data_IF_620003277692
#
_entry.id   IF_620003277692
#
_cell.length_a   1.000
_cell.length_b   1.000
_cell.length_c   1.000
_cell.angle_alpha   90.00
_cell.angle_beta   90.00
_cell.angle_gamma   90.00
#
_symmetry.space_group_name_H-M   'P 1'
#
loop_
_entity.id
_entity.type
_entity.pdbx_description
1 polymer ?
#
# COMPACT_ATOMS: atom_id res chain seq x y z
N UNK A 1 -29.78 36.64 -95.25
CA UNK A 1 -30.26 37.97 -93.79
C UNK A 1 -29.55 36.46 -93.15
N UNK A 2 -28.63 36.77 -92.34
CA UNK A 2 -27.89 35.79 -91.60
C UNK A 2 -28.63 35.46 -90.21
N UNK A 3 -29.05 34.25 -89.90
CA UNK A 3 -29.60 34.20 -88.75
C UNK A 3 -28.15 33.61 -87.81
N UNK A 4 -27.57 34.19 -87.06
CA UNK A 4 -26.96 33.65 -86.42
C UNK A 4 -26.12 33.82 -84.76
N UNK A 5 -27.13 34.60 -84.07
CA UNK A 5 -27.72 35.09 -83.04
C UNK A 5 -27.64 33.87 -82.38
N UNK A 6 -28.44 32.98 -82.29
CA UNK A 6 -28.96 32.16 -81.35
C UNK A 6 -28.55 30.74 -81.26
N UNK A 7 -27.22 30.92 -82.31
CA UNK A 7 -26.56 29.65 -81.90
C UNK A 7 -25.28 29.77 -81.20
N UNK A 8 -25.24 30.78 -80.26
CA UNK A 8 -23.96 31.24 -79.75
C UNK A 8 -24.32 30.76 -78.30
N UNK A 9 -25.79 31.74 -77.61
CA UNK A 9 -26.41 31.75 -76.80
C UNK A 9 -26.93 30.29 -76.01
N UNK A 10 -27.16 29.42 -76.79
CA UNK A 10 -27.73 28.11 -76.92
C UNK A 10 -26.05 27.00 -76.47
N UNK A 11 -25.00 27.39 -77.14
CA UNK A 11 -23.75 26.55 -76.85
C UNK A 11 -23.58 27.10 -75.43
N UNK A 12 -23.75 28.38 -74.99
CA UNK A 12 -22.80 28.58 -73.48
C UNK A 12 -23.94 27.85 -72.69
N UNK A 13 -24.82 27.91 -72.85
CA UNK A 13 -25.81 27.48 -71.90
C UNK A 13 -25.70 25.61 -72.02
N UNK A 14 -25.53 25.09 -72.58
CA UNK A 14 -25.22 23.38 -73.12
C UNK A 14 -23.66 23.11 -72.05
N UNK A 15 -22.49 24.41 -72.48
CA UNK A 15 -21.31 24.32 -71.81
C UNK A 15 -21.85 24.40 -70.00
N UNK A 16 -22.77 25.42 -69.34
CA UNK A 16 -23.09 25.37 -68.41
C UNK A 16 -23.25 24.30 -67.50
N UNK A 17 -24.45 23.86 -68.99
CA UNK A 17 -25.43 22.75 -68.08
C UNK A 17 -24.47 21.82 -67.63
N UNK A 18 -23.43 21.36 -68.88
CA UNK A 18 -22.14 20.72 -68.69
C UNK A 18 -21.38 20.37 -67.40
N UNK A 19 -20.92 21.28 -66.85
CA UNK A 19 -20.20 22.38 -66.10
C UNK A 19 -20.93 21.67 -64.46
N UNK A 20 -22.16 22.38 -64.21
CA UNK A 20 -22.85 21.95 -63.31
C UNK A 20 -23.02 20.48 -63.06
N UNK A 21 -23.57 19.75 -64.45
CA UNK A 21 -23.29 17.99 -63.82
C UNK A 21 -22.25 17.63 -63.47
N UNK A 22 -21.06 18.04 -63.90
CA UNK A 22 -19.65 17.95 -63.49
C UNK A 22 -19.27 18.19 -61.92
N UNK A 23 -19.81 18.98 -61.30
CA UNK A 23 -20.22 19.52 -60.16
C UNK A 23 -20.63 18.90 -59.45
N UNK A 24 -21.90 18.77 -59.99
CA UNK A 24 -22.76 17.72 -59.00
C UNK A 24 -22.47 16.29 -58.53
N UNK A 25 -21.53 15.57 -59.67
CA UNK A 25 -21.21 14.23 -59.70
C UNK A 25 -19.65 14.56 -58.56
N UNK A 26 -18.80 15.67 -59.20
CA UNK A 26 -17.45 15.45 -57.76
C UNK A 26 -18.25 15.78 -56.54
N UNK A 27 -19.27 16.56 -56.49
CA UNK A 27 -19.66 16.87 -55.00
C UNK A 27 -20.71 15.51 -54.78
N UNK A 28 -21.37 14.28 -55.46
CA UNK A 28 -21.49 13.14 -55.09
C UNK A 28 -20.61 12.29 -54.41
N UNK A 29 -19.45 12.50 -55.89
CA UNK A 29 -18.14 11.61 -55.47
C UNK A 29 -17.86 12.21 -53.63
N UNK A 30 -17.21 13.12 -53.96
CA UNK A 30 -16.70 13.40 -52.34
C UNK A 30 -17.76 13.04 -51.22
N UNK A 31 -18.70 13.48 -51.40
CA UNK A 31 -20.22 13.00 -50.02
C UNK A 31 -20.42 11.02 -49.89
N UNK A 32 -20.02 10.42 -51.12
CA UNK A 32 -19.93 9.16 -51.20
C UNK A 32 -18.10 8.44 -50.27
N UNK A 33 -17.88 9.27 -50.65
CA UNK A 33 -15.93 9.28 -49.98
C UNK A 33 -16.17 8.75 -48.74
N UNK A 34 -16.18 7.39 -48.39
CA UNK A 34 -15.85 7.05 -46.90
C UNK A 34 -14.99 7.44 -45.83
N UNK A 35 -13.58 7.81 -46.65
CA UNK A 35 -12.35 8.46 -45.74
C UNK A 35 -12.49 10.33 -45.14
N UNK A 36 -13.62 10.64 -46.09
CA UNK A 36 -13.97 12.07 -45.89
C UNK A 36 -15.18 12.47 -44.21
N UNK A 37 -15.00 12.66 -43.20
CA UNK A 37 -15.87 12.73 -42.35
C UNK A 37 -16.56 14.05 -42.58
N UNK A 38 -18.08 14.15 -42.53
CA UNK A 38 -18.91 15.18 -43.00
C UNK A 38 -19.68 15.55 -41.74
N UNK A 39 -19.47 14.55 -40.71
CA UNK A 39 -20.12 14.35 -39.28
C UNK A 39 -19.42 14.08 -38.23
N UNK A 40 -19.32 15.13 -37.21
CA UNK A 40 -18.78 14.89 -36.01
C UNK A 40 -19.71 13.49 -35.20
N UNK A 41 -18.66 12.64 -34.99
CA UNK A 41 -19.66 11.83 -34.76
C UNK A 41 -19.68 11.94 -32.79
N UNK A 42 -20.90 11.84 -32.00
CA UNK A 42 -21.40 12.35 -31.03
C UNK A 42 -20.20 11.78 -29.74
N UNK A 43 -19.50 12.68 -29.06
CA UNK A 43 -19.11 12.70 -27.98
C UNK A 43 -18.59 11.30 -26.99
N UNK A 44 -18.69 10.24 -27.17
CA UNK A 44 -18.48 9.23 -25.91
C UNK A 44 -19.03 9.41 -24.68
N UNK A 45 -19.70 8.68 -24.34
CA UNK A 45 -19.92 9.29 -22.60
C UNK A 45 -18.64 8.92 -21.80
N UNK A 46 -18.12 9.72 -21.01
CA UNK A 46 -17.12 9.44 -20.37
C UNK A 46 -17.00 8.25 -19.58
N UNK A 47 -16.30 7.48 -19.22
CA UNK A 47 -16.28 6.14 -19.01
C UNK A 47 -16.68 6.03 -17.48
N UNK A 48 -17.23 4.98 -17.07
CA UNK A 48 -17.28 5.34 -15.81
C UNK A 48 -15.97 5.16 -14.75
N UNK A 49 -15.79 6.02 -13.72
CA UNK A 49 -14.66 5.35 -12.68
C UNK A 49 -14.58 4.19 -12.53
N UNK A 50 -13.33 3.76 -12.01
CA UNK A 50 -13.39 1.94 -11.87
C UNK A 50 -14.18 2.00 -10.58
N UNK A 51 -15.27 0.46 -10.45
CA UNK A 51 -15.32 0.14 -9.15
C UNK A 51 -15.18 0.49 -7.75
N UNK A 52 -13.60 0.16 -7.59
CA UNK A 52 -12.91 0.51 -6.81
C UNK A 52 -12.87 1.98 -5.85
N UNK A 53 -12.79 2.40 -6.70
CA UNK A 53 -12.45 4.29 -6.51
C UNK A 53 -13.94 4.79 -6.04
N UNK A 54 -14.42 3.95 -6.39
CA UNK A 54 -16.63 4.56 -5.97
C UNK A 54 -16.83 3.82 -4.75
N UNK A 55 -16.08 2.78 -4.34
CA UNK A 55 -15.99 1.76 -3.42
C UNK A 55 -15.33 2.36 -2.27
N UNK A 56 -14.08 2.54 -2.28
CA UNK A 56 -13.38 3.96 -1.73
C UNK A 56 -13.91 4.89 -1.15
N UNK A 57 -14.33 5.62 -1.68
CA UNK A 57 -15.01 7.30 -1.76
C UNK A 57 -16.38 6.76 -0.93
N UNK A 58 -17.18 5.62 -1.74
CA UNK A 58 -18.42 5.46 -0.40
C UNK A 58 -17.87 5.03 1.25
N UNK A 59 -16.68 4.43 0.76
CA UNK A 59 -16.18 4.02 2.43
C UNK A 59 -15.93 5.09 3.00
N UNK A 60 -14.95 5.61 2.83
CA UNK A 60 -14.63 6.90 3.43
C UNK A 60 -15.55 7.54 4.13
N UNK A 61 -16.46 8.35 3.10
CA UNK A 61 -17.65 9.11 3.57
C UNK A 61 -18.52 8.62 4.42
N UNK A 62 -18.78 7.06 4.68
CA UNK A 62 -19.52 6.26 5.84
C UNK A 62 -18.28 6.39 7.11
N UNK A 63 -17.48 6.26 6.99
CA UNK A 63 -16.33 6.18 8.12
C UNK A 63 -16.09 7.89 8.29
N UNK A 64 -15.97 9.33 7.33
CA UNK A 64 -15.80 10.50 8.12
C UNK A 64 -17.95 10.73 8.52
N UNK A 65 -18.51 9.62 7.85
CA UNK A 65 -19.99 10.90 8.79
C UNK A 65 -20.17 11.01 10.29
N UNK A 66 -20.01 10.47 10.94
CA UNK A 66 -19.81 10.32 12.61
C UNK A 66 -18.68 11.88 12.64
N UNK A 67 -17.75 11.42 11.67
CA UNK A 67 -16.89 12.49 12.27
C UNK A 67 -17.34 13.89 12.19
N UNK A 68 -18.25 14.37 10.49
CA UNK A 68 -18.92 15.32 10.05
C UNK A 68 -20.35 15.69 10.96
N UNK A 69 -21.06 14.74 11.23
CA UNK A 69 -22.05 14.84 12.52
C UNK A 69 -21.80 15.46 13.73
N UNK A 70 -20.13 15.14 14.34
CA UNK A 70 -19.73 15.46 15.69
C UNK A 70 -19.38 17.01 15.30
N UNK A 71 -18.51 17.64 14.28
CA UNK A 71 -18.40 19.04 13.68
C UNK A 71 -18.97 19.59 13.47
N UNK A 72 -20.07 19.58 13.17
CA UNK A 72 -21.86 20.05 12.99
C UNK A 72 -22.46 19.95 14.43
N UNK A 73 -22.32 18.96 15.37
CA UNK A 73 -23.15 19.08 16.74
C UNK A 73 -21.82 20.29 17.49
N UNK A 74 -20.56 19.87 17.41
CA UNK A 74 -19.83 21.00 18.07
C UNK A 74 -19.96 22.81 17.19
N UNK A 75 -20.43 22.87 16.38
CA UNK A 75 -20.54 24.06 15.44
C UNK A 75 -21.93 24.55 16.06
N UNK A 76 -23.10 23.67 16.59
CA UNK A 76 -24.28 23.87 17.24
C UNK A 76 -24.13 24.52 18.67
N UNK A 77 -22.95 24.07 19.05
CA UNK A 77 -22.72 25.24 20.94
C UNK A 77 -22.30 26.17 20.35
N UNK A 78 -21.94 26.75 19.21
CA UNK A 78 -21.16 27.79 19.20
C UNK A 78 -21.77 29.46 19.45
N UNK A 79 -21.34 30.26 20.04
CA UNK A 79 -22.19 31.68 19.96
C UNK A 79 -21.24 32.10 19.01
N UNK A 80 -22.19 33.22 18.07
CA UNK A 80 -21.46 33.84 16.87
C UNK A 80 -20.37 34.99 17.42
N UNK A 81 -19.82 34.58 18.68
CA UNK A 81 -18.35 35.50 18.82
C UNK A 81 -17.02 34.79 17.92
N UNK A 82 -16.88 36.00 17.04
CA UNK A 82 -15.55 35.71 16.17
C UNK A 82 -14.43 35.51 16.44
N UNK A 83 -13.86 35.41 17.77
CA UNK A 83 -12.77 35.27 18.26
C UNK A 83 -12.81 33.67 19.40
N UNK A 84 -13.97 33.22 19.62
CA UNK A 84 -13.78 31.92 20.17
C UNK A 84 -13.98 30.87 19.01
N UNK A 85 -14.00 31.55 17.51
CA UNK A 85 -14.14 30.62 16.70
C UNK A 85 -13.07 30.25 16.12
N UNK A 86 -11.87 31.62 16.07
CA UNK A 86 -10.53 31.60 16.04
C UNK A 86 -9.42 30.59 16.82
N UNK A 87 -10.03 30.79 18.13
CA UNK A 87 -9.52 29.92 19.27
C UNK A 87 -9.64 28.46 18.84
N UNK A 88 -10.86 28.04 18.98
CA UNK A 88 -11.15 26.39 18.73
C UNK A 88 -10.38 25.92 17.24
N UNK A 89 -10.65 26.50 16.34
CA UNK A 89 -9.81 26.23 14.94
C UNK A 89 -8.08 26.08 15.04
N UNK A 90 -7.96 27.55 16.12
CA UNK A 90 -6.29 27.12 16.34
C UNK A 90 -5.90 25.98 17.42
N UNK A 91 -6.55 25.94 17.93
CA UNK A 91 -6.23 24.60 19.00
C UNK A 91 -6.53 23.06 18.42
N UNK A 92 -7.77 23.05 17.72
CA UNK A 92 -7.94 21.51 16.64
C UNK A 92 -6.62 21.55 15.71
N UNK A 93 -6.38 22.77 15.17
CA UNK A 93 -5.17 23.04 14.10
C UNK A 93 -3.66 22.64 14.41
N UNK A 94 -3.85 22.86 15.55
CA UNK A 94 -2.40 22.60 16.52
C UNK A 94 -2.69 21.35 17.00
N UNK A 95 -3.71 20.27 17.47
CA UNK A 95 -3.93 19.48 17.59
C UNK A 95 -3.28 18.24 16.55
N UNK A 96 -4.31 18.77 15.38
CA UNK A 96 -4.01 17.57 13.94
C UNK A 96 -2.34 18.22 13.69
N UNK A 97 -1.91 18.86 13.98
CA UNK A 97 -0.67 19.49 13.55
C UNK A 97 0.42 18.03 14.58
N UNK A 98 0.43 18.53 15.94
CA UNK A 98 0.90 17.38 16.79
C UNK A 98 0.59 16.21 16.62
N UNK A 99 -0.56 15.65 15.85
CA UNK A 99 -1.16 14.37 15.88
C UNK A 99 -0.30 14.34 14.68
N UNK A 100 0.08 14.66 13.46
CA UNK A 100 0.59 14.35 12.44
C UNK A 100 2.51 14.48 12.68
N UNK A 101 2.91 15.58 13.34
CA UNK A 101 4.06 15.54 13.71
C UNK A 101 4.63 14.60 14.70
N UNK A 102 3.68 13.95 15.52
CA UNK A 102 3.84 12.49 16.62
C UNK A 102 3.90 11.45 15.24
N UNK A 103 2.99 10.85 14.39
CA UNK A 103 2.77 10.33 13.39
C UNK A 103 4.43 10.24 12.67
N UNK A 104 4.44 11.41 11.96
CA UNK A 104 5.89 11.70 10.98
C UNK A 104 7.02 11.20 12.06
N UNK A 105 7.30 11.55 13.10
CA UNK A 105 8.30 11.26 13.88
C UNK A 105 8.51 9.69 14.31
N UNK A 106 7.11 9.03 14.55
CA UNK A 106 6.98 7.49 14.70
C UNK A 106 7.04 6.80 13.55
N UNK A 107 7.11 7.31 12.45
CA UNK A 107 7.29 6.45 10.79
C UNK A 107 8.62 6.56 10.85
N UNK A 108 10.02 8.03 11.54
CA UNK A 108 10.45 8.46 10.41
C UNK A 108 11.79 7.48 11.97
N UNK A 109 11.32 7.57 13.03
CA UNK A 109 12.18 6.55 14.54
C UNK A 109 12.20 5.18 14.28
N UNK A 110 11.34 4.72 13.55
CA UNK A 110 11.20 3.05 13.42
C UNK A 110 10.81 2.27 14.34
N UNK A 111 10.46 2.94 15.44
CA UNK A 111 10.18 2.79 16.98
C UNK A 111 8.81 2.86 17.14
N UNK A 112 7.65 1.63 17.23
CA UNK A 112 6.51 1.39 17.26
C UNK A 112 6.44 1.39 19.14
N UNK A 113 7.07 1.81 19.70
CA UNK A 113 7.05 2.24 21.39
C UNK A 113 5.76 2.87 21.71
N UNK A 114 4.48 1.53 21.45
CA UNK A 114 3.28 2.35 22.57
C UNK A 114 4.38 2.47 24.12
N UNK A 115 3.77 4.08 24.67
CA UNK A 115 3.79 4.23 25.71
C UNK A 115 2.90 3.06 26.84
N UNK A 116 3.75 2.13 27.32
CA UNK A 116 3.58 1.01 28.17
C UNK A 116 2.50 1.82 29.32
N UNK A 117 1.39 0.85 29.55
CA UNK A 117 0.65 1.43 30.67
C UNK A 117 0.91 0.13 31.32
N UNK A 118 1.91 0.26 32.45
CA UNK A 118 2.08 -0.56 33.44
C UNK A 118 0.55 -0.95 34.49
N UNK A 119 -0.37 -2.22 33.38
CA UNK A 119 -0.88 -2.84 34.88
C UNK A 119 0.10 -3.94 35.86
N UNK A 120 -0.07 -3.69 36.81
CA UNK A 120 0.51 -4.69 38.01
C UNK A 120 -0.48 -5.82 37.92
N UNK A 121 0.18 -6.56 36.98
CA UNK A 121 -0.04 -8.08 36.80
C UNK A 121 0.05 -8.56 38.61
N UNK A 122 -0.92 -9.23 38.79
CA UNK A 122 -0.90 -10.00 40.80
C UNK A 122 -0.31 -11.20 39.86
N UNK A 123 0.72 -11.61 40.29
CA UNK A 123 1.83 -13.18 40.18
C UNK A 123 0.88 -14.43 40.42
N UNK A 124 0.04 -15.24 39.73
CA UNK A 124 0.22 -16.56 40.03
C UNK A 124 1.35 -17.37 39.38
N UNK A 125 1.32 -17.80 40.72
CA UNK A 125 2.83 -18.79 40.43
C UNK A 125 2.68 -20.26 39.25
N UNK A 126 2.72 -20.42 38.70
CA UNK A 126 3.40 -21.90 38.16
C UNK A 126 3.65 -21.77 37.26
N UNK A 127 4.96 -21.83 37.24
CA UNK A 127 6.11 -21.75 35.41
C UNK A 127 7.08 -21.69 35.94
N UNK A 128 7.93 -23.18 36.22
CA UNK A 128 8.90 -23.60 36.29
C UNK A 128 10.62 -22.29 36.13
N UNK A 129 11.12 -22.36 37.45
CA UNK A 129 12.61 -22.10 37.46
C UNK A 129 13.17 -21.80 36.10
N UNK A 130 13.32 -21.31 35.28
CA UNK A 130 14.54 -21.51 34.40
C UNK A 130 14.80 -19.65 34.59
N UNK A 131 16.28 -19.79 35.08
CA UNK A 131 17.26 -18.21 35.20
C UNK A 131 16.58 -17.51 34.61
N UNK A 132 15.36 -16.62 35.39
CA UNK A 132 15.39 -15.16 34.95
C UNK A 132 16.54 -13.95 34.46
N UNK A 133 17.12 -14.20 32.88
CA UNK A 133 17.91 -13.37 32.61
C UNK A 133 16.91 -12.64 31.91
N UNK A 134 17.14 -10.83 32.23
CA UNK A 134 16.66 -9.80 31.79
C UNK A 134 16.99 -9.49 30.08
N UNK A 135 17.68 -10.03 29.48
CA UNK A 135 17.88 -10.47 28.18
C UNK A 135 16.67 -11.83 27.41
N UNK A 136 16.66 -12.70 28.30
CA UNK A 136 15.50 -13.62 27.61
C UNK A 136 14.05 -13.20 28.07
N UNK A 137 13.82 -12.18 29.12
CA UNK A 137 12.20 -11.65 28.94
C UNK A 137 11.78 -11.17 27.57
N UNK A 138 12.49 -10.36 26.97
CA UNK A 138 12.27 -10.05 25.81
C UNK A 138 11.79 -11.22 24.60
N UNK A 139 12.67 -12.11 24.25
CA UNK A 139 12.43 -13.03 23.67
C UNK A 139 10.67 -13.97 23.83
N UNK A 140 10.80 -13.91 25.31
CA UNK A 140 9.58 -15.40 25.29
C UNK A 140 8.31 -14.25 25.07
N UNK A 141 8.34 -12.99 25.01
CA UNK A 141 7.32 -12.29 24.66
C UNK A 141 6.89 -12.13 22.89
N UNK A 142 7.70 -12.17 22.04
CA UNK A 142 8.08 -12.52 20.71
C UNK A 142 7.54 -13.87 20.40
N UNK A 143 8.00 -14.81 21.15
CA UNK A 143 7.51 -16.33 20.99
C UNK A 143 6.19 -16.63 21.12
N UNK A 144 5.74 -15.68 22.16
CA UNK A 144 4.23 -16.04 22.62
C UNK A 144 3.68 -15.33 21.53
N UNK A 145 3.64 -13.97 20.45
CA UNK A 145 3.20 -13.55 19.81
C UNK A 145 3.39 -14.12 18.19
N UNK A 146 4.46 -15.01 18.49
CA UNK A 146 4.24 -15.86 16.96
C UNK A 146 3.73 -17.35 17.65
N UNK A 147 3.51 -17.49 18.57
CA UNK A 147 2.54 -19.08 19.12
C UNK A 147 1.48 -18.84 18.81
N UNK A 148 0.56 -17.57 19.03
CA UNK A 148 -0.62 -17.14 18.95
C UNK A 148 -0.96 -17.26 17.88
N UNK A 149 -0.27 -16.72 16.73
CA UNK A 149 -0.66 -16.68 15.02
C UNK A 149 -0.75 -18.33 14.89
N UNK A 150 0.28 -18.87 15.32
CA UNK A 150 0.79 -20.64 14.90
C UNK A 150 -1.20 -21.07 15.11
N UNK A 151 -1.21 -20.97 16.46
CA UNK A 151 -2.47 -21.34 17.13
C UNK A 151 -4.05 -21.39 16.50
N UNK A 152 -3.89 -20.10 15.51
CA UNK A 152 -4.51 -19.81 15.23
C UNK A 152 -4.71 -20.56 13.27
N UNK A 153 -3.62 -21.35 13.19
CA UNK A 153 -3.29 -21.86 12.15
C UNK A 153 -2.33 -21.06 11.22
N UNK A 154 -2.40 -19.72 11.28
CA UNK A 154 -1.28 -18.80 10.70
C UNK A 154 -0.18 -18.95 10.69
N UNK A 155 0.49 -20.08 10.24
CA UNK A 155 2.12 -20.55 10.06
C UNK A 155 2.91 -19.91 9.11
N UNK A 156 2.58 -19.30 8.46
CA UNK A 156 3.51 -18.81 7.25
C UNK A 156 3.82 -17.26 8.08
N UNK A 157 2.76 -16.85 8.67
CA UNK A 157 2.90 -15.42 8.86
C UNK A 157 3.49 -15.42 10.52
N UNK A 158 3.27 -16.54 11.74
CA UNK A 158 4.18 -17.01 12.26
C UNK A 158 5.72 -16.73 11.87
N UNK A 159 5.70 -17.60 10.97
CA UNK A 159 7.04 -17.37 10.18
C UNK A 159 7.94 -16.46 10.06
N UNK A 160 7.07 -15.70 9.26
CA UNK A 160 7.45 -13.91 8.99
C UNK A 160 7.59 -13.07 10.02
N UNK A 161 6.95 -13.43 10.74
CA UNK A 161 7.24 -12.35 12.58
C UNK A 161 8.58 -13.01 12.87
N UNK A 162 8.80 -14.33 13.10
CA UNK A 162 10.43 -14.42 13.66
C UNK A 162 11.02 -13.82 12.76
N UNK A 163 11.09 -14.76 11.68
CA UNK A 163 11.79 -13.86 10.59
C UNK A 163 12.28 -12.21 10.60
N UNK A 164 11.53 -11.41 10.82
CA UNK A 164 11.23 -10.14 10.60
C UNK A 164 12.27 -9.65 12.49
N UNK A 165 11.75 -10.38 13.52
CA UNK A 165 12.36 -10.30 15.06
C UNK A 165 13.85 -10.39 14.54
N UNK A 166 14.38 -11.69 14.08
CA UNK A 166 16.03 -12.34 14.06
C UNK A 166 16.59 -11.05 13.24
N UNK A 167 15.73 -10.63 12.19
CA UNK A 167 16.77 -9.56 11.87
C UNK A 167 17.01 -8.19 12.14
N UNK A 168 15.77 -7.90 13.18
CA UNK A 168 16.27 -6.91 14.94
C UNK A 168 17.11 -7.41 15.45
N UNK A 169 17.29 -8.45 15.40
CA UNK A 169 18.23 -9.24 16.74
C UNK A 169 19.64 -9.39 16.25
N UNK A 170 19.98 -9.61 14.92
CA UNK A 170 21.16 -9.15 14.36
C UNK A 170 21.37 -7.85 14.51
N UNK A 171 20.40 -6.92 14.09
CA UNK A 171 20.45 -5.30 14.03
C UNK A 171 21.47 -5.01 15.08
N UNK A 172 20.83 -5.34 16.04
CA UNK A 172 21.36 -5.09 18.00
C UNK A 172 22.36 -5.20 17.88
N UNK A 173 22.93 -6.45 17.98
CA UNK A 173 24.23 -7.62 18.49
C UNK A 173 25.29 -6.74 17.05
N UNK A 174 24.49 -6.39 15.90
CA UNK A 174 25.76 -5.83 14.99
C UNK A 174 25.09 -5.08 14.12
N UNK A 175 24.85 -3.55 14.57
CA UNK A 175 24.05 -2.39 14.43
C UNK A 175 24.72 -1.84 12.96
N UNK A 176 26.16 -2.11 12.44
CA UNK A 176 26.82 -1.94 11.34
C UNK A 176 26.58 -3.12 10.07
N UNK A 177 26.07 -3.84 10.64
CA UNK A 177 25.40 -4.62 9.50
C UNK A 177 24.03 -5.31 8.54
N UNK A 178 23.41 -4.39 8.82
CA UNK A 178 21.76 -4.70 9.46
C UNK A 178 21.82 -2.75 8.05
N UNK A 179 21.66 -2.86 6.87
CA UNK A 179 21.25 -1.52 5.92
C UNK A 179 20.17 -1.77 5.14
N UNK A 180 19.41 -0.79 4.79
CA UNK A 180 17.90 -1.05 4.39
C UNK A 180 18.38 -1.61 2.62
N UNK A 181 18.80 -2.05 2.36
CA UNK A 181 19.00 -2.91 1.11
C UNK A 181 19.87 -4.04 0.63
N UNK A 182 19.48 -4.21 2.10
CA UNK A 182 20.30 -6.16 2.39
C UNK A 182 18.98 -6.83 2.62
N UNK A 183 19.18 -8.13 1.61
CA UNK A 183 18.02 -9.12 1.67
C UNK A 183 18.38 -9.90 2.65
N UNK A 184 17.17 -10.86 3.17
CA UNK A 184 17.76 -11.92 4.25
C UNK A 184 18.67 -12.75 3.81
N UNK A 185 19.04 -13.18 2.45
CA UNK A 185 19.77 -14.21 2.03
C UNK A 185 21.09 -13.06 2.29
N UNK A 186 21.26 -12.28 1.84
CA UNK A 186 22.68 -11.67 2.08
C UNK A 186 23.22 -11.50 3.29
N UNK A 187 22.03 -11.16 4.28
CA UNK A 187 22.39 -11.62 5.27
C UNK A 187 22.56 -12.52 6.08
N UNK A 188 21.74 -13.52 5.79
CA UNK A 188 22.22 -14.99 6.14
C UNK A 188 23.96 -15.50 5.15
N UNK A 189 24.19 -14.46 4.72
CA UNK A 189 25.48 -14.75 4.45
C UNK A 189 26.71 -14.00 4.70
N UNK A 190 26.25 -13.03 5.70
CA UNK A 190 27.05 -11.78 5.94
C UNK A 190 28.57 -12.34 7.02
N UNK A 191 29.71 -12.93 6.57
CA UNK A 191 30.95 -13.30 7.45
C UNK A 191 30.85 -12.79 8.71
N UNK A 192 30.65 -11.23 9.21
CA UNK A 192 30.61 -11.04 10.36
C UNK A 192 29.23 -11.48 11.29
N UNK A 193 28.24 -12.29 10.90
CA UNK A 193 27.74 -13.31 11.90
C UNK A 193 28.41 -14.63 12.10
N UNK A 194 28.49 -14.31 13.60
CA UNK A 194 28.79 -16.00 14.15
C UNK A 194 28.14 -17.16 13.39
N UNK A 195 29.02 -18.19 12.72
CA UNK A 195 28.60 -19.56 11.52
C UNK A 195 27.12 -20.03 12.11
N UNK A 196 27.42 -20.52 13.48
CA UNK A 196 26.29 -20.85 14.21
C UNK A 196 24.42 -19.83 14.22
N UNK A 197 24.60 -18.66 14.90
CA UNK A 197 23.63 -18.14 14.49
C UNK A 197 23.39 -17.46 13.15
N UNK A 198 24.33 -17.57 11.73
CA UNK A 198 24.22 -17.28 10.57
C UNK A 198 23.01 -18.82 9.99
N UNK A 199 23.50 -20.02 9.94
CA UNK A 199 23.03 -20.92 9.96
C UNK A 199 21.27 -20.98 10.31
N UNK A 200 21.55 -20.80 11.66
CA UNK A 200 19.76 -20.80 12.11
C UNK A 200 19.00 -19.56 11.25
N UNK A 201 19.48 -19.01 11.39
CA UNK A 201 19.02 -17.09 10.64
C UNK A 201 18.38 -17.76 9.22
N UNK A 202 19.32 -18.17 8.48
CA UNK A 202 19.66 -18.81 6.84
C UNK A 202 18.28 -20.07 6.49
N UNK A 203 18.26 -20.78 7.83
CA UNK A 203 17.44 -21.72 7.60
C UNK A 203 15.58 -21.23 7.75
N UNK A 204 15.26 -20.05 8.99
CA UNK A 204 14.17 -19.46 8.57
C UNK A 204 14.07 -18.71 7.95
N UNK A 205 14.55 -18.05 7.10
CA UNK A 205 15.03 -17.33 5.83
C UNK A 205 14.60 -18.27 4.80
N UNK A 206 14.79 -19.26 4.42
CA UNK A 206 14.71 -20.26 3.47
C UNK A 206 13.21 -20.70 3.73
N UNK A 207 12.71 -20.97 4.96
CA UNK A 207 11.09 -21.60 4.92
C UNK A 207 10.17 -20.10 4.17
N UNK A 208 10.51 -18.97 4.65
CA UNK A 208 9.97 -17.71 4.68
C UNK A 208 9.98 -17.85 3.22
N UNK A 209 10.89 -17.49 2.46
CA UNK A 209 11.65 -17.28 1.08
C UNK A 209 10.51 -18.58 0.09
N UNK A 210 10.61 -19.55 0.74
CA UNK A 210 9.97 -20.80 0.25
C UNK A 210 8.16 -20.93 0.14
N UNK A 211 7.71 -20.06 1.70
CA UNK A 211 6.42 -20.01 1.49
C UNK A 211 5.68 -18.46 0.60
N UNK A 212 6.64 -17.52 0.94
CA UNK A 212 6.03 -16.35 -0.21
C UNK A 212 6.45 -16.55 -1.49
N UNK A 213 7.55 -17.12 -2.23
CA UNK A 213 7.94 -17.29 -3.64
C UNK A 213 7.23 -18.79 -4.32
N UNK A 214 7.23 -19.64 -3.17
CA UNK A 214 7.10 -21.25 -3.75
C UNK A 214 5.78 -21.20 -3.85
N UNK A 215 4.42 -20.44 -3.03
CA UNK A 215 3.56 -20.52 -3.35
C UNK A 215 2.87 -21.80 -2.35
N UNK A 216 3.91 -22.56 -1.60
CA UNK A 216 3.45 -24.04 -0.44
C UNK A 216 3.30 -23.07 1.13
N UNK A 217 2.17 -23.30 1.57
CA UNK A 217 1.88 -23.25 3.06
C UNK A 217 2.78 -23.45 3.94
N UNK A 218 3.10 -22.86 4.64
CA UNK A 218 3.74 -23.66 5.79
C UNK A 218 3.35 -24.48 6.62
N UNK A 219 3.48 -25.74 6.99
CA UNK A 219 3.26 -26.54 7.93
C UNK A 219 3.21 -26.44 9.41
N UNK A 220 2.81 -27.36 10.26
CA UNK A 220 3.07 -27.48 11.64
C UNK A 220 4.74 -27.59 12.15
N UNK A 221 5.18 -28.70 11.48
CA UNK A 221 6.58 -29.20 11.47
C UNK A 221 7.65 -28.55 11.37
N UNK A 222 7.18 -27.15 10.11
CA UNK A 222 8.12 -26.79 9.20
C UNK A 222 7.82 -24.97 10.51
N UNK A 223 7.04 -25.14 10.80
CA UNK A 223 6.78 -23.30 11.94
C UNK A 223 7.64 -24.26 13.14
N UNK A 224 7.16 -25.36 13.60
CA UNK A 224 8.23 -25.62 14.71
C UNK A 224 9.86 -25.82 14.54
N UNK A 225 10.28 -26.07 13.39
CA UNK A 225 11.00 -25.82 12.75
C UNK A 225 12.08 -24.54 13.19
N UNK A 226 11.19 -23.75 12.44
CA UNK A 226 11.45 -22.31 12.87
C UNK A 226 11.81 -21.65 13.76
N UNK A 227 10.59 -22.32 14.69
CA UNK A 227 10.33 -21.77 16.14
C UNK A 227 11.85 -22.23 17.19
N UNK A 228 11.95 -23.13 16.81
CA UNK A 228 13.31 -23.90 17.22
C UNK A 228 14.64 -23.43 17.11
N UNK A 229 14.85 -22.98 15.87
CA UNK A 229 16.02 -22.42 14.64
C UNK A 229 15.98 -20.65 15.51
N UNK A 230 15.02 -20.16 16.11
CA UNK A 230 14.73 -18.83 16.66
C UNK A 230 15.39 -19.14 17.80
N UNK A 231 15.05 -19.74 18.98
CA UNK A 231 14.89 -19.82 20.12
C UNK A 231 16.71 -20.24 20.58
N UNK A 232 16.95 -21.48 19.51
CA UNK A 232 18.41 -21.73 19.43
C UNK A 232 19.23 -20.38 19.04
N UNK A 233 19.25 -19.59 18.00
CA UNK A 233 19.55 -18.11 17.35
C UNK A 233 19.83 -17.20 18.42
N UNK A 234 18.79 -17.27 19.20
CA UNK A 234 18.96 -16.47 20.59
C UNK A 234 19.67 -16.51 21.53
N UNK A 235 20.04 -18.02 21.62
CA UNK A 235 21.02 -18.14 22.84
C UNK A 235 22.49 -17.37 22.69
N UNK A 236 23.06 -16.81 24.17
CA UNK A 236 24.25 -16.57 23.65
C UNK A 236 25.48 -17.54 23.34
N UNK A 237 25.59 -18.72 23.28
CA UNK A 237 26.17 -19.65 22.61
C UNK A 237 26.14 -19.68 21.10
N UNK A 238 25.06 -19.46 20.68
CA UNK A 238 25.38 -19.25 18.95
C UNK A 238 25.64 -18.18 18.59
N UNK A 239 26.23 -17.10 19.47
CA UNK A 239 26.64 -16.22 19.23
C UNK A 239 28.28 -15.78 19.60
N UNK A 240 28.85 -17.27 20.24
CA UNK A 240 30.27 -17.42 20.74
C UNK A 240 30.76 -17.46 19.35
N UNK A 241 32.14 -16.72 19.08
CA UNK A 241 32.80 -17.22 17.73
C UNK A 241 34.44 -17.89 18.22
#
# INVERSE_FOLDING_TARGET
>A
MIDTGDHLGSADLHAAAGAARRLHQAHAALRADGDVQFLLPPMAPPTPPPAWLVALGRWLRDLLRPVGRGLRWLGSWMPDAPYARALLWSVIAIAVAAMAWAAWNRIREGAWRLPRWRRKAVASDVALEEEWSPDAAPVHAWLQEADALAADGHYAEAAHRLLFRSVEDIARRRPRLVRPALTSRELGAAGAIPAAARTLFADIAALVERSLFGGRGVDREEWLAARDAYTRMTLAEAWRA
#
